data_IF_960878292622
#
_entry.id   IF_960878292622
#
_cell.length_a   1.000
_cell.length_b   1.000
_cell.length_c   1.000
_cell.angle_alpha   90.00
_cell.angle_beta   90.00
_cell.angle_gamma   90.00
#
_symmetry.space_group_name_H-M   'P 1'
#
loop_
_entity.id
_entity.type
_entity.pdbx_description
1 polymer ?
#
# COMPACT_ATOMS: atom_id res chain seq x y z
N UNK A 1 -2.16 -29.97 36.69
CA UNK A 1 -0.83 -29.53 36.51
C UNK A 1 -0.94 -28.10 35.66
N UNK A 2 -1.56 -26.65 36.22
CA UNK A 2 -1.86 -25.16 35.92
C UNK A 2 -0.52 -24.99 34.39
N UNK A 3 -1.69 -25.18 33.66
CA UNK A 3 -1.31 -25.04 32.64
C UNK A 3 -0.81 -23.23 32.37
N UNK A 4 -0.54 -22.37 33.33
CA UNK A 4 -0.30 -20.93 32.80
C UNK A 4 0.47 -20.72 31.72
N UNK A 5 -0.50 -20.15 30.50
CA UNK A 5 0.01 -19.77 29.22
C UNK A 5 1.17 -18.49 29.76
N UNK A 6 1.98 -19.01 29.61
CA UNK A 6 3.30 -17.44 30.11
C UNK A 6 3.67 -17.04 28.60
N UNK A 7 2.91 -15.59 28.32
CA UNK A 7 3.10 -15.00 26.78
C UNK A 7 4.10 -14.71 26.82
N UNK A 8 5.51 -15.00 27.84
CA UNK A 8 6.63 -14.06 28.30
C UNK A 8 7.45 -15.39 27.86
N UNK A 9 7.31 -16.79 27.97
CA UNK A 9 8.25 -17.92 27.64
C UNK A 9 8.08 -18.80 26.47
N UNK A 10 8.28 -19.42 26.21
CA UNK A 10 8.77 -20.04 24.89
C UNK A 10 7.34 -19.95 24.04
N UNK A 11 7.28 -19.53 22.68
CA UNK A 11 5.92 -19.30 22.06
C UNK A 11 5.80 -20.06 21.40
N UNK A 12 4.75 -19.84 20.33
CA UNK A 12 4.79 -20.74 18.97
C UNK A 12 5.39 -19.93 17.60
N UNK A 13 5.30 -18.80 18.04
CA UNK A 13 6.47 -17.86 17.84
C UNK A 13 8.26 -18.06 17.65
N UNK A 14 8.40 -18.43 18.61
CA UNK A 14 9.65 -18.62 18.90
C UNK A 14 10.21 -19.69 18.33
N UNK A 15 9.16 -21.03 18.42
CA UNK A 15 9.21 -22.41 17.56
C UNK A 15 9.17 -22.22 15.67
N UNK A 16 8.34 -21.10 15.52
CA UNK A 16 8.39 -20.56 13.82
C UNK A 16 9.91 -20.60 13.61
N UNK A 17 10.64 -19.03 14.36
CA UNK A 17 11.51 -18.66 13.84
C UNK A 17 12.48 -19.92 14.42
N UNK A 18 12.65 -20.64 15.10
CA UNK A 18 14.04 -21.80 14.95
C UNK A 18 13.74 -22.95 13.77
N UNK A 19 12.22 -23.06 13.40
CA UNK A 19 12.26 -23.50 12.25
C UNK A 19 12.79 -23.27 10.90
N UNK A 20 12.37 -21.68 11.11
CA UNK A 20 12.90 -21.17 9.98
C UNK A 20 14.60 -21.02 9.57
N UNK A 21 15.20 -20.87 11.07
CA UNK A 21 16.23 -20.83 10.86
C UNK A 21 17.23 -21.96 10.62
N UNK A 22 16.52 -23.38 10.89
CA UNK A 22 16.91 -24.64 10.26
C UNK A 22 17.22 -25.39 11.41
N UNK A 23 17.38 -24.60 12.26
CA UNK A 23 17.47 -25.44 13.77
C UNK A 23 16.26 -25.98 14.28
N UNK A 24 15.63 -27.13 14.19
CA UNK A 24 14.40 -27.75 14.79
C UNK A 24 15.01 -28.48 15.69
N UNK A 25 16.16 -28.79 16.27
CA UNK A 25 16.11 -29.30 17.13
C UNK A 25 16.85 -28.84 19.06
N UNK A 26 16.89 -27.27 18.59
CA UNK A 26 16.67 -26.87 19.58
C UNK A 26 14.98 -26.08 20.50
N UNK A 27 14.15 -26.46 19.28
CA UNK A 27 13.25 -26.38 19.84
C UNK A 27 12.08 -27.32 21.40
N UNK A 28 12.97 -28.32 21.32
CA UNK A 28 13.01 -29.43 22.53
C UNK A 28 13.53 -28.50 23.58
N UNK A 29 14.76 -28.43 23.57
CA UNK A 29 15.98 -27.56 25.03
C UNK A 29 15.22 -26.42 25.37
N UNK A 30 14.84 -25.48 23.97
CA UNK A 30 14.87 -23.85 24.39
C UNK A 30 13.02 -24.20 24.98
N UNK A 31 12.31 -24.95 24.54
CA UNK A 31 11.35 -25.21 25.23
C UNK A 31 11.22 -25.83 27.14
N UNK A 32 12.16 -26.31 26.98
CA UNK A 32 12.48 -26.84 28.59
C UNK A 32 13.26 -25.78 29.21
N UNK A 33 13.92 -25.00 28.83
CA UNK A 33 14.37 -24.01 29.62
C UNK A 33 13.91 -22.60 29.50
N UNK A 34 11.86 -22.41 29.02
CA UNK A 34 11.28 -21.47 28.82
C UNK A 34 11.80 -20.42 28.31
N UNK A 35 13.02 -20.37 27.01
CA UNK A 35 13.43 -19.45 26.14
C UNK A 35 12.45 -18.25 25.58
N UNK A 36 12.26 -17.81 25.41
CA UNK A 36 11.79 -16.76 24.66
C UNK A 36 12.50 -15.77 23.59
N UNK A 37 11.35 -15.44 22.07
CA UNK A 37 12.37 -14.59 21.47
C UNK A 37 13.00 -13.72 21.71
N UNK A 38 12.82 -12.53 22.68
CA UNK A 38 13.60 -11.81 23.52
C UNK A 38 14.61 -12.09 24.00
N UNK A 39 14.96 -13.34 24.17
CA UNK A 39 16.17 -14.18 25.28
C UNK A 39 17.39 -14.92 24.11
N UNK A 40 15.96 -15.14 23.13
CA UNK A 40 16.48 -16.47 21.81
C UNK A 40 17.89 -15.33 21.11
N UNK A 41 17.88 -14.00 20.91
CA UNK A 41 18.32 -12.73 19.83
C UNK A 41 19.62 -12.49 20.83
N UNK A 42 19.67 -12.92 22.34
CA UNK A 42 20.77 -12.34 23.10
C UNK A 42 21.95 -13.45 23.05
N UNK A 43 21.26 -14.94 22.97
CA UNK A 43 22.14 -16.18 23.19
C UNK A 43 23.41 -16.12 22.27
N UNK A 44 24.39 -16.16 23.30
CA UNK A 44 26.05 -16.25 23.05
C UNK A 44 26.07 -17.64 22.57
N UNK A 45 27.23 -17.54 21.39
CA UNK A 45 27.74 -18.82 20.76
C UNK A 45 28.11 -20.34 22.27
N UNK A 46 28.61 -19.50 22.89
CA UNK A 46 28.40 -21.03 24.24
C UNK A 46 27.27 -21.19 24.97
N UNK A 47 26.41 -20.15 24.68
CA UNK A 47 24.77 -20.47 25.21
C UNK A 47 24.07 -21.54 24.11
N UNK A 48 23.86 -21.24 22.90
CA UNK A 48 23.82 -22.09 21.78
C UNK A 48 24.68 -23.34 21.50
N UNK A 49 26.24 -23.25 21.87
CA UNK A 49 26.33 -25.10 21.93
C UNK A 49 25.94 -25.20 23.15
N UNK A 50 25.88 -24.73 24.56
CA UNK A 50 24.98 -25.33 25.74
C UNK A 50 23.92 -26.59 25.38
N UNK A 51 23.38 -25.43 24.38
CA UNK A 51 21.50 -25.90 23.72
C UNK A 51 22.07 -27.29 22.68
N UNK A 52 23.32 -27.77 22.90
CA UNK A 52 23.76 -28.33 21.95
C UNK A 52 23.39 -28.46 20.18
N UNK A 53 23.89 -27.19 19.92
CA UNK A 53 23.93 -26.75 18.49
C UNK A 53 25.86 -27.16 17.92
N UNK A 54 25.79 -27.30 17.26
CA UNK A 54 27.01 -27.66 16.34
C UNK A 54 27.99 -26.29 16.46
N UNK A 55 28.94 -25.88 16.99
CA UNK A 55 29.98 -25.00 17.40
C UNK A 55 29.57 -24.05 15.90
N UNK A 56 30.11 -24.66 15.00
CA UNK A 56 29.90 -23.85 13.22
C UNK A 56 28.35 -23.13 13.43
N UNK A 57 27.06 -23.89 13.32
CA UNK A 57 25.93 -23.53 13.41
C UNK A 57 25.31 -22.25 14.49
N UNK A 58 26.46 -22.65 15.36
CA UNK A 58 25.69 -21.67 16.29
C UNK A 58 26.67 -20.86 16.18
N UNK A 59 27.53 -20.28 15.79
CA UNK A 59 28.27 -19.46 15.16
C UNK A 59 27.45 -18.31 13.95
N UNK A 60 26.89 -19.28 12.61
CA UNK A 60 25.95 -18.83 11.97
C UNK A 60 24.47 -18.54 12.63
N UNK A 61 23.98 -19.56 13.77
CA UNK A 61 22.75 -18.82 14.28
C UNK A 61 22.80 -17.52 14.82
N UNK A 62 23.76 -17.20 15.63
CA UNK A 62 24.66 -16.18 16.50
C UNK A 62 24.11 -15.20 15.01
N UNK A 63 24.88 -14.93 14.00
CA UNK A 63 24.71 -13.86 12.91
C UNK A 63 23.88 -13.88 12.53
N UNK A 64 22.77 -14.65 12.26
CA UNK A 64 21.59 -14.66 11.91
C UNK A 64 20.82 -14.18 12.53
N UNK A 65 20.49 -14.05 14.30
CA UNK A 65 19.99 -13.57 15.12
C UNK A 65 20.37 -12.18 15.40
N UNK A 66 21.77 -12.26 15.24
CA UNK A 66 22.30 -10.57 15.84
C UNK A 66 22.50 -9.76 14.36
N UNK A 67 21.45 -10.22 13.52
CA UNK A 67 21.16 -8.92 12.89
C UNK A 67 20.52 -7.66 13.28
N UNK A 68 21.71 -6.99 13.65
CA UNK A 68 21.44 -5.66 14.14
C UNK A 68 20.61 -4.98 13.47
N UNK A 69 19.33 -5.58 14.84
CA UNK A 69 18.21 -4.30 13.84
C UNK A 69 19.04 -3.17 13.49
N UNK A 70 18.52 -2.80 12.21
CA UNK A 70 18.59 -2.00 11.15
C UNK A 70 18.22 -0.68 12.19
N UNK A 71 18.68 -0.21 13.61
CA UNK A 71 18.22 0.94 14.27
C UNK A 71 17.70 2.12 13.10
N UNK A 72 16.74 1.79 12.75
CA UNK A 72 15.95 3.77 12.21
C UNK A 72 16.68 4.70 13.22
N UNK A 73 17.35 5.31 12.85
CA UNK A 73 18.14 6.28 13.21
C UNK A 73 17.48 7.14 14.22
N UNK A 74 16.39 6.36 14.42
CA UNK A 74 15.60 7.36 15.53
C UNK A 74 16.17 6.97 16.85
N UNK A 75 17.00 7.73 17.50
CA UNK A 75 17.12 7.43 18.83
C UNK A 75 16.21 8.32 19.36
N UNK A 76 15.41 7.32 20.03
CA UNK A 76 14.42 7.54 20.94
C UNK A 76 14.45 7.99 22.12
N UNK A 77 15.39 9.34 22.49
CA UNK A 77 16.04 9.82 23.94
C UNK A 77 14.91 10.33 24.64
N UNK A 78 13.40 10.73 24.23
CA UNK A 78 12.49 11.41 25.00
C UNK A 78 11.46 10.59 24.67
N UNK A 79 10.49 10.80 26.13
CA UNK A 79 9.52 10.60 25.78
C UNK A 79 8.51 10.74 24.84
N UNK A 80 8.61 12.09 24.68
CA UNK A 80 7.59 12.34 23.56
C UNK A 80 7.57 11.65 22.16
N UNK A 81 9.39 11.50 21.86
CA UNK A 81 9.53 10.87 20.71
C UNK A 81 8.66 9.54 20.54
N UNK A 82 8.43 8.87 21.53
CA UNK A 82 7.72 7.40 22.02
C UNK A 82 6.53 7.72 21.70
N UNK A 83 5.94 9.06 21.81
CA UNK A 83 4.77 8.93 21.94
C UNK A 83 4.11 9.38 20.27
N UNK A 84 5.04 10.07 19.52
CA UNK A 84 4.96 10.52 18.64
C UNK A 84 5.17 9.21 17.21
N UNK A 85 5.88 8.35 17.81
CA UNK A 85 6.00 7.30 16.97
C UNK A 85 4.87 6.56 16.99
N UNK A 86 3.99 6.44 18.39
CA UNK A 86 2.84 5.37 18.94
C UNK A 86 1.64 6.11 17.72
N UNK A 87 1.56 7.55 17.96
CA UNK A 87 0.73 8.06 16.97
C UNK A 87 0.80 7.73 15.53
N UNK A 88 2.01 7.91 14.94
CA UNK A 88 1.99 7.77 13.77
C UNK A 88 2.17 6.21 13.44
N UNK A 89 2.22 5.46 14.61
CA UNK A 89 1.54 3.51 14.39
C UNK A 89 0.44 3.26 14.46
N UNK A 90 -0.54 4.42 15.30
CA UNK A 90 -1.78 4.00 15.57
C UNK A 90 -2.39 5.01 13.99
N UNK A 91 -1.89 5.71 13.49
CA UNK A 91 -2.84 6.69 12.50
C UNK A 91 -2.56 5.64 11.15
N UNK A 92 -1.17 4.76 10.80
CA UNK A 92 -0.91 4.16 9.80
C UNK A 92 -1.94 2.91 9.70
N UNK A 93 -2.42 2.53 11.41
CA UNK A 93 -3.18 1.26 11.99
C UNK A 93 -4.81 1.55 11.34
N UNK A 94 -4.98 2.85 11.42
CA UNK A 94 -6.78 3.25 11.38
C UNK A 94 -7.10 3.78 10.18
N UNK A 95 -5.58 3.99 8.91
CA UNK A 95 -5.75 3.62 7.42
C UNK A 95 -6.19 2.21 7.13
N UNK A 96 -5.11 1.46 7.38
CA UNK A 96 -4.80 -0.11 7.11
C UNK A 96 -6.84 -0.55 7.53
N UNK A 97 -6.92 -0.56 8.33
CA UNK A 97 -8.34 -1.43 8.97
C UNK A 97 -9.45 -0.52 8.36
N UNK A 98 -9.32 1.02 7.91
CA UNK A 98 -10.34 1.54 6.96
C UNK A 98 -10.21 0.78 5.53
N UNK A 99 -9.18 0.68 5.17
CA UNK A 99 -8.95 -0.33 3.83
C UNK A 99 -9.74 -2.37 3.86
N UNK A 100 -8.99 -2.33 5.06
CA UNK A 100 -10.30 -3.80 5.31
C UNK A 100 -11.73 -3.68 5.11
N UNK A 101 -11.81 -2.79 6.16
CA UNK A 101 -13.44 -2.70 6.12
C UNK A 101 -14.18 -2.21 4.76
N UNK A 102 -13.44 -1.01 4.14
CA UNK A 102 -13.65 -0.65 2.38
C UNK A 102 -13.66 -2.27 1.38
N UNK A 103 -12.50 -3.09 1.90
CA UNK A 103 -12.88 -4.53 1.27
C UNK A 103 -13.55 -5.60 1.97
N UNK A 104 -13.90 -5.48 3.28
CA UNK A 104 -15.05 -5.96 3.40
C UNK A 104 -16.60 -5.76 3.07
N UNK A 105 -16.43 -4.58 2.91
CA UNK A 105 -17.96 -3.98 2.12
C UNK A 105 -17.86 -4.13 0.80
N UNK A 106 -17.05 -4.10 0.17
CA UNK A 106 -16.72 -4.43 -1.28
C UNK A 106 -17.14 -5.94 -1.68
N UNK A 107 -16.15 -6.81 -0.84
CA UNK A 107 -16.80 -8.56 -0.73
C UNK A 107 -18.23 -8.27 -0.71
N UNK A 108 -18.83 -7.87 0.69
CA UNK A 108 -20.23 -7.93 1.25
C UNK A 108 -21.34 -7.74 -0.30
N UNK A 109 -20.98 -6.78 -1.06
CA UNK A 109 -21.52 -6.15 -1.88
C UNK A 109 -21.37 -7.01 -3.31
N UNK A 110 -20.30 -7.47 -3.81
CA UNK A 110 -19.87 -8.79 -4.73
C UNK A 110 -21.24 -10.01 -4.23
N UNK A 111 -20.53 -10.11 -2.94
CA UNK A 111 -21.67 -11.63 -2.73
C UNK A 111 -23.46 -11.30 -2.73
N UNK A 112 -23.79 -10.21 -2.87
CA UNK A 112 -25.01 -10.06 -2.77
C UNK A 112 -25.17 -9.75 -4.49
N UNK A 113 -24.40 -9.32 -5.17
CA UNK A 113 -24.50 -8.76 -6.48
C UNK A 113 -24.72 -10.38 -7.25
N UNK A 114 -23.65 -11.08 -6.99
CA UNK A 114 -23.35 -12.18 -7.65
C UNK A 114 -24.12 -13.85 -7.38
N UNK A 115 -24.91 -13.54 -6.37
CA UNK A 115 -25.35 -14.67 -6.02
C UNK A 115 -24.81 -16.21 -5.52
N UNK A 116 -23.84 -16.37 -5.21
CA UNK A 116 -22.89 -17.36 -5.14
C UNK A 116 -22.99 -17.78 -3.76
N UNK A 117 -23.74 -18.91 -4.19
CA UNK A 117 -24.44 -20.44 -3.49
C UNK A 117 -22.95 -20.75 -3.00
N UNK A 118 -21.96 -20.12 -2.40
CA UNK A 118 -20.89 -20.60 -1.28
C UNK A 118 -21.25 -22.24 -0.44
N UNK A 119 -21.80 -22.59 -0.21
CA UNK A 119 -22.59 -23.32 0.55
C UNK A 119 -22.35 -24.83 -0.14
N UNK A 120 -22.21 -24.94 -1.62
CA UNK A 120 -22.49 -26.13 -2.40
C UNK A 120 -21.33 -26.50 -2.37
N UNK A 121 -20.15 -25.55 -2.95
CA UNK A 121 -18.85 -26.47 -3.39
C UNK A 121 -18.08 -26.08 -2.46
N UNK A 122 -17.16 -27.74 -2.24
CA UNK A 122 -16.19 -27.32 -1.18
C UNK A 122 -14.72 -27.26 -1.77
N UNK A 123 -14.64 -27.04 -3.15
CA UNK A 123 -13.79 -26.52 -3.75
C UNK A 123 -13.34 -24.87 -4.03
N UNK A 124 -14.33 -23.84 -3.45
CA UNK A 124 -14.51 -22.82 -3.55
C UNK A 124 -13.54 -21.82 -2.87
N UNK A 125 -12.40 -22.36 -1.97
CA UNK A 125 -11.14 -22.01 -1.70
C UNK A 125 -10.09 -21.68 -2.80
N UNK A 126 -10.17 -22.57 -3.35
CA UNK A 126 -8.97 -22.75 -4.54
C UNK A 126 -9.66 -22.07 -6.12
N UNK A 127 -11.30 -21.90 -5.88
CA UNK A 127 -11.41 -20.74 -6.79
C UNK A 127 -11.75 -19.69 -6.66
N UNK A 128 -12.23 -19.25 -5.58
CA UNK A 128 -11.95 -17.82 -5.28
C UNK A 128 -10.31 -17.23 -5.13
N UNK A 129 -9.25 -18.35 -5.04
CA UNK A 129 -8.14 -17.94 -5.22
C UNK A 129 -7.83 -17.52 -6.79
N UNK A 130 -8.03 -18.04 -7.36
CA UNK A 130 -8.02 -18.54 -8.84
C UNK A 130 -8.31 -17.01 -9.03
N UNK A 131 -10.08 -16.76 -8.86
CA UNK A 131 -10.90 -15.91 -9.26
C UNK A 131 -9.97 -14.27 -9.02
N UNK A 132 -9.45 -14.07 -7.41
CA UNK A 132 -8.69 -13.35 -6.92
C UNK A 132 -7.77 -12.18 -7.93
N UNK A 133 -6.76 -12.95 -8.00
CA UNK A 133 -5.65 -12.28 -9.45
C UNK A 133 -6.90 -11.91 -10.60
N UNK A 134 -7.36 -12.38 -10.95
CA UNK A 134 -7.92 -12.04 -12.13
C UNK A 134 -9.20 -10.77 -11.97
N UNK A 135 -9.74 -10.95 -10.70
CA UNK A 135 -10.30 -9.52 -10.76
C UNK A 135 -9.38 -8.50 -10.21
N UNK A 136 -8.10 -8.54 -9.64
CA UNK A 136 -7.33 -7.43 -9.44
C UNK A 136 -6.86 -7.47 -10.69
N UNK A 137 -6.37 -8.41 -11.10
CA UNK A 137 -5.95 -7.81 -13.07
C UNK A 137 -7.19 -7.02 -14.11
N UNK A 138 -8.33 -7.35 -13.67
CA UNK A 138 -9.98 -6.40 -13.87
C UNK A 138 -9.65 -5.26 -13.78
N UNK A 139 -9.56 -4.86 -12.55
CA UNK A 139 -9.52 -3.58 -11.56
C UNK A 139 -8.48 -2.91 -12.17
N UNK A 140 -7.32 -3.26 -12.40
CA UNK A 140 -5.77 -2.41 -12.86
C UNK A 140 -6.26 -2.12 -14.00
N UNK A 141 -6.63 -2.94 -14.68
CA UNK A 141 -7.54 -2.44 -16.48
C UNK A 141 -8.49 -1.61 -16.51
N UNK A 142 -8.90 -1.34 -15.72
CA UNK A 142 -10.00 -0.58 -15.17
C UNK A 142 -10.00 0.51 -14.93
N UNK A 143 -8.56 0.98 -14.47
CA UNK A 143 -7.73 1.76 -13.59
C UNK A 143 -6.93 2.40 -14.12
N UNK A 144 -6.39 1.85 -15.57
CA UNK A 144 -5.23 2.40 -16.27
C UNK A 144 -6.74 3.11 -17.37
N UNK A 145 -7.52 2.34 -17.87
CA UNK A 145 -8.48 3.44 -18.69
C UNK A 145 -9.37 4.48 -18.29
N UNK A 146 -9.46 4.39 -16.44
CA UNK A 146 -10.25 5.56 -16.28
C UNK A 146 -8.88 6.44 -15.66
N UNK A 147 -7.66 6.52 -15.97
CA UNK A 147 -6.51 7.10 -16.04
C UNK A 147 -6.70 7.88 -17.19
N UNK A 148 -6.63 6.69 -18.62
CA UNK A 148 -6.48 7.57 -19.84
C UNK A 148 -7.99 8.45 -20.41
N UNK A 149 -8.86 7.92 -19.77
CA UNK A 149 -10.03 8.89 -20.12
C UNK A 149 -10.24 10.21 -19.62
N UNK A 150 -9.13 10.36 -18.11
CA UNK A 150 -9.14 11.32 -17.53
C UNK A 150 -8.20 12.25 -18.26
N UNK A 151 -7.20 11.68 -18.57
CA UNK A 151 -5.89 12.77 -19.35
C UNK A 151 -6.51 13.38 -20.57
N UNK A 152 -7.55 12.53 -21.23
CA UNK A 152 -7.96 12.61 -22.61
C UNK A 152 -8.79 14.01 -22.19
N UNK A 153 -9.57 13.81 -21.19
CA UNK A 153 -10.80 15.17 -20.73
C UNK A 153 -9.78 16.11 -20.15
N UNK A 154 -8.73 16.05 -20.00
CA UNK A 154 -7.38 17.50 -18.97
C UNK A 154 -7.11 17.72 -20.42
N UNK A 155 -6.85 17.42 -21.46
CA UNK A 155 -6.41 17.63 -22.91
C UNK A 155 -7.14 18.65 -23.93
N UNK A 156 -8.70 18.05 -23.32
CA UNK A 156 -9.69 18.76 -23.90
C UNK A 156 -10.41 19.80 -23.51
N UNK A 157 -9.90 19.66 -21.98
CA UNK A 157 -9.75 21.50 -21.11
C UNK A 157 -8.59 22.26 -21.56
N UNK A 158 -8.05 21.90 -21.71
CA UNK A 158 -6.74 22.83 -21.89
C UNK A 158 -6.59 22.91 -23.55
N UNK A 159 -7.21 21.93 -24.81
CA UNK A 159 -7.71 22.62 -25.69
C UNK A 159 -8.83 23.88 -25.93
N UNK A 160 -9.77 23.76 -25.13
CA UNK A 160 -10.87 24.61 -24.80
C UNK A 160 -10.51 26.19 -24.27
N UNK A 161 -9.43 25.80 -23.18
CA UNK A 161 -8.19 27.00 -22.95
C UNK A 161 -7.89 27.97 -24.34
N UNK A 162 -7.52 26.73 -25.12
CA UNK A 162 -6.93 27.66 -25.76
C UNK A 162 -7.30 27.79 -27.25
N UNK A 163 -8.41 27.68 -27.47
CA UNK A 163 -9.68 28.34 -28.60
C UNK A 163 -9.17 29.69 -28.79
N UNK A 164 -9.17 30.33 -29.61
CA UNK A 164 -8.62 31.65 -30.15
C UNK A 164 -9.86 32.40 -30.02
N UNK A 165 -9.34 33.87 -28.70
CA UNK A 165 -10.18 35.20 -28.83
C UNK A 165 -11.38 35.19 -30.03
N UNK A 166 -12.38 35.19 -29.96
CA UNK A 166 -13.61 35.49 -30.56
C UNK A 166 -13.61 37.16 -30.76
N UNK A 167 -13.00 37.83 -30.58
CA UNK A 167 -12.23 38.97 -30.59
C UNK A 167 -11.66 39.19 -32.05
N UNK A 168 -11.44 38.12 -32.87
CA UNK A 168 -10.78 38.39 -34.18
C UNK A 168 -12.16 38.77 -35.15
N UNK A 169 -13.06 37.71 -35.69
CA UNK A 169 -14.23 38.35 -35.88
C UNK A 169 -14.80 39.60 -35.93
N UNK A 170 -14.89 39.98 -34.66
CA UNK A 170 -15.37 41.25 -34.08
C UNK A 170 -14.65 42.25 -34.93
N UNK A 171 -13.64 42.35 -34.89
CA UNK A 171 -12.50 43.45 -35.34
C UNK A 171 -12.59 43.51 -36.74
N UNK A 172 -13.12 42.45 -37.79
CA UNK A 172 -12.96 42.34 -39.14
C UNK A 172 -14.35 42.81 -39.11
N UNK A 173 -14.98 42.68 -38.88
CA UNK A 173 -16.78 43.09 -39.00
C UNK A 173 -16.47 45.09 -38.79
N UNK A 174 -15.97 44.93 -37.85
CA UNK A 174 -15.65 46.54 -37.49
C UNK A 174 -14.85 46.99 -37.91
N UNK A 175 -14.08 46.39 -39.12
CA UNK A 175 -12.72 47.06 -40.13
C UNK A 175 -13.56 47.09 -41.20
N UNK A 176 -14.61 46.24 -41.75
CA UNK A 176 -15.25 46.47 -42.69
C UNK A 176 -16.22 47.31 -42.71
N UNK A 177 -17.19 47.42 -41.98
CA UNK A 177 -18.14 48.49 -41.64
C UNK A 177 -17.35 49.81 -41.71
N UNK A 178 -16.46 50.00 -41.36
CA UNK A 178 -15.43 51.35 -41.14
C UNK A 178 -14.82 51.50 -42.65
N UNK A 179 -14.63 50.92 -43.48
CA UNK A 179 -14.09 50.82 -44.82
C UNK A 179 -15.15 51.41 -45.69
N UNK A 180 -16.33 50.96 -45.50
CA UNK A 180 -17.89 51.18 -45.89
C UNK A 180 -18.43 52.06 -45.92
N UNK A 181 -18.29 53.02 -44.42
CA UNK A 181 -18.34 54.35 -44.18
C UNK A 181 -17.40 55.30 -44.78
N UNK A 182 -16.03 55.07 -44.78
CA UNK A 182 -15.34 55.87 -45.40
C UNK A 182 -15.00 56.29 -47.00
N UNK A 183 -16.11 55.02 -47.66
CA UNK A 183 -16.03 54.83 -49.17
C UNK A 183 -17.16 56.03 -49.35
N UNK A 184 -18.21 55.86 -48.39
CA UNK A 184 -19.52 56.15 -48.62
C UNK A 184 -19.69 57.90 -48.34
N UNK A 185 -18.35 58.16 -47.36
CA UNK A 185 -17.94 59.60 -47.27
C UNK A 185 -17.19 60.15 -48.33
N UNK A 186 -15.94 60.02 -48.77
CA UNK A 186 -15.34 59.98 -50.14
C UNK A 186 -16.49 60.11 -51.19
N UNK A 187 -17.14 59.17 -51.97
CA UNK A 187 -18.38 59.37 -52.68
C UNK A 187 -19.16 60.87 -52.77
N UNK A 188 -19.88 60.71 -51.13
CA UNK A 188 -20.71 62.12 -51.19
C UNK A 188 -19.53 63.20 -51.59
N UNK A 189 -18.40 63.11 -50.71
CA UNK A 189 -17.42 64.22 -51.27
C UNK A 189 -17.17 64.76 -52.22
N UNK A 190 -16.88 63.80 -53.39
CA UNK A 190 -16.46 63.67 -54.87
C UNK A 190 -17.59 63.87 -55.79
N UNK A 191 -18.94 63.72 -55.21
CA UNK A 191 -19.80 63.89 -56.40
C UNK A 191 -21.34 65.04 -55.71
N UNK A 192 -20.74 65.92 -55.06
CA UNK A 192 -20.75 67.31 -55.54
C UNK A 192 -19.71 68.31 -55.44
#
# INVERSE_FOLDING_TARGET
>A
MNNFYDPFGFTKQTMSLLRGLGAPELIAKCKKRNISTDVLHKLTVQELIMLGVNPKKAEELQSTLNIKRKRSDIVITKVEDRVKHFLEVIKHGEQQFCLIQAFIAYCRLRLVKEQINIFVDPNHCLTASKILPIAVAATLTELEDAKKNLSEVEELILELKMKPKRNSIHQVCIAISALGLVTLVLFTRYMI
#
